data_IF_511641088421
#
_entry.id   IF_511641088421
#
_cell.length_a   1.000
_cell.length_b   1.000
_cell.length_c   1.000
_cell.angle_alpha   90.00
_cell.angle_beta   90.00
_cell.angle_gamma   90.00
#
_symmetry.space_group_name_H-M   'P 1'
#
loop_
_entity.id
_entity.type
_entity.pdbx_description
1 polymer ?
#
# COMPACT_ATOMS: atom_id res chain seq x y z
N UNK A 1 -4.93 16.26 9.37
CA UNK A 1 -5.71 15.10 9.22
C UNK A 1 -4.69 13.96 9.23
N UNK A 2 -5.09 13.06 10.03
CA UNK A 2 -3.81 12.35 10.61
C UNK A 2 -3.70 11.10 9.93
N UNK A 3 -4.73 10.66 8.98
CA UNK A 3 -4.74 9.61 8.52
C UNK A 3 -3.71 9.06 7.32
N UNK A 4 -3.13 10.37 6.88
CA UNK A 4 -2.06 9.66 5.54
C UNK A 4 -1.03 9.17 5.88
N UNK A 5 -0.63 7.96 5.12
CA UNK A 5 0.63 7.00 4.84
C UNK A 5 1.61 8.04 4.14
N UNK A 6 3.13 8.24 5.13
CA UNK A 6 4.15 8.64 4.81
C UNK A 6 4.98 7.68 4.08
N UNK A 7 5.32 7.13 2.92
CA UNK A 7 6.01 6.00 2.40
C UNK A 7 7.25 6.17 2.51
N UNK A 8 7.78 6.80 3.28
CA UNK A 8 9.22 7.20 3.08
C UNK A 8 9.43 6.29 4.58
N UNK A 9 8.25 6.28 5.18
CA UNK A 9 8.77 5.28 6.84
C UNK A 9 9.23 3.91 6.66
N UNK A 10 9.17 3.01 7.54
CA UNK A 10 9.67 1.81 7.44
C UNK A 10 8.34 0.73 7.08
N UNK A 11 8.48 0.08 6.91
CA UNK A 11 7.67 -1.18 6.62
C UNK A 11 6.72 -1.60 7.94
N UNK A 12 7.51 -1.49 8.41
CA UNK A 12 6.91 -1.41 10.27
C UNK A 12 6.09 -0.12 10.61
N UNK A 13 6.93 0.39 10.42
CA UNK A 13 6.23 1.97 11.03
C UNK A 13 4.99 1.82 10.13
N UNK A 14 4.70 1.64 8.98
CA UNK A 14 3.52 1.79 8.16
C UNK A 14 2.36 0.89 8.39
N UNK A 15 3.03 -0.54 8.79
CA UNK A 15 2.45 -1.36 9.07
C UNK A 15 1.59 -1.28 10.78
N UNK A 16 2.22 -0.73 11.37
CA UNK A 16 1.81 -0.21 13.03
C UNK A 16 0.55 0.99 12.66
N UNK A 17 1.21 1.78 11.89
CA UNK A 17 0.09 3.04 11.51
C UNK A 17 -0.89 2.60 11.05
N UNK A 18 -1.13 1.71 10.15
CA UNK A 18 -2.16 1.01 8.82
C UNK A 18 -3.21 0.24 10.02
N UNK A 19 -2.63 -0.35 10.82
CA UNK A 19 -3.21 -1.01 12.23
C UNK A 19 -4.25 0.19 13.47
N UNK A 20 -3.31 0.93 13.82
CA UNK A 20 -3.70 1.90 14.69
C UNK A 20 -5.08 2.90 14.06
N UNK A 21 -5.44 2.53 13.01
CA UNK A 21 -6.37 3.52 11.93
C UNK A 21 -7.43 2.17 11.57
N UNK A 22 -7.24 1.22 11.93
CA UNK A 22 -8.28 -0.07 12.02
C UNK A 22 -9.38 0.12 12.91
N UNK A 23 -10.35 0.22 12.69
CA UNK A 23 -11.35 0.36 11.73
C UNK A 23 -11.99 1.13 11.38
N UNK A 24 -11.26 2.37 12.21
CA UNK A 24 -11.66 3.78 11.53
C UNK A 24 -10.22 4.83 12.22
N UNK A 25 -10.03 6.00 11.40
CA UNK A 25 -10.75 6.08 10.27
C UNK A 25 -10.33 5.68 8.99
N UNK A 26 -9.14 4.45 8.87
CA UNK A 26 -8.16 4.16 7.94
C UNK A 26 -7.59 4.34 6.93
N UNK A 27 -6.38 4.13 6.90
CA UNK A 27 -4.92 4.43 6.87
C UNK A 27 -5.57 5.55 5.30
N UNK A 28 -5.05 6.59 5.04
CA UNK A 28 -5.13 7.02 3.37
C UNK A 28 -3.88 7.21 2.68
N UNK A 29 -3.60 6.71 1.60
CA UNK A 29 -2.81 7.36 0.19
C UNK A 29 -3.57 7.45 -1.38
N UNK A 30 -2.32 8.08 -1.71
CA UNK A 30 -3.05 8.69 -2.73
C UNK A 30 -2.57 7.68 -4.06
N UNK A 31 -3.00 7.80 -5.25
CA UNK A 31 -2.66 7.37 -6.27
C UNK A 31 -3.03 8.19 -7.32
N UNK A 32 -2.69 8.75 -8.12
CA UNK A 32 -2.63 9.67 -9.59
C UNK A 32 -3.66 10.16 -8.82
N UNK A 33 -3.36 11.63 -8.22
CA UNK A 33 -5.05 11.89 -7.40
C UNK A 33 -6.31 11.66 -6.94
N UNK A 34 -6.12 10.28 -6.66
CA UNK A 34 -7.47 9.23 -6.01
C UNK A 34 -7.01 8.88 -4.82
N UNK A 35 -7.61 9.38 -4.10
CA UNK A 35 -7.82 8.36 -2.55
C UNK A 35 -8.17 6.83 -2.38
N UNK A 36 -6.92 6.65 -1.89
CA UNK A 36 -7.28 4.69 -1.62
C UNK A 36 -7.11 4.50 -0.03
N UNK A 37 -7.81 3.95 0.69
CA UNK A 37 -7.77 3.66 2.06
C UNK A 37 -7.10 2.60 1.42
N UNK A 38 -6.26 1.65 2.48
CA UNK A 38 -5.18 0.65 3.13
C UNK A 38 -6.16 0.32 4.87
N UNK A 39 -6.61 -0.86 4.48
CA UNK A 39 -6.88 -1.29 5.90
C UNK A 39 -6.42 -2.44 6.34
N UNK A 40 -5.64 -3.18 5.65
CA UNK A 40 -4.79 -4.52 6.15
C UNK A 40 -3.66 -4.52 5.39
N UNK A 41 -2.56 -5.16 6.46
CA UNK A 41 -1.13 -5.15 5.54
C UNK A 41 -0.14 -6.33 5.87
N UNK A 42 0.47 -6.96 5.29
CA UNK A 42 1.74 -8.01 5.79
C UNK A 42 3.00 -7.82 5.37
N UNK A 43 4.11 -7.83 6.42
CA UNK A 43 5.47 -8.38 5.69
C UNK A 43 5.60 -9.30 4.98
N UNK A 44 6.28 -9.17 3.79
CA UNK A 44 6.45 -10.31 3.24
C UNK A 44 7.30 -10.73 3.42
N UNK A 45 7.28 -12.52 3.09
CA UNK A 45 8.22 -13.44 3.86
C UNK A 45 9.57 -13.77 3.01
N UNK A 46 9.58 -13.18 1.39
CA UNK A 46 10.69 -12.67 0.88
C UNK A 46 11.48 -11.19 1.12
N UNK A 47 12.71 -11.35 1.68
CA UNK A 47 13.01 -9.86 1.79
C UNK A 47 13.70 -9.50 0.16
N UNK A 48 12.50 -8.63 -0.24
CA UNK A 48 13.01 -8.44 -1.52
C UNK A 48 13.71 -7.20 -1.14
N UNK A 49 15.27 -6.77 -1.39
CA UNK A 49 15.54 -5.72 -1.23
C UNK A 49 15.98 -4.67 -2.27
N UNK A 50 14.36 -3.90 -2.28
CA UNK A 50 14.47 -2.93 -3.26
C UNK A 50 14.71 -1.39 -2.43
N UNK A 51 15.68 -1.69 -2.09
CA UNK A 51 16.20 -0.48 -1.67
C UNK A 51 16.06 0.93 -2.47
N UNK A 52 16.75 0.90 -3.35
CA UNK A 52 16.93 1.79 -4.54
C UNK A 52 15.69 2.27 -5.54
N UNK A 53 14.24 1.58 -5.03
CA UNK A 53 13.31 2.09 -5.39
C UNK A 53 12.67 3.28 -4.79
N UNK A 54 11.81 4.23 -5.52
CA UNK A 54 11.40 5.29 -4.11
C UNK A 54 10.20 4.82 -3.66
N UNK A 55 10.05 5.76 -2.58
CA UNK A 55 8.67 4.95 -1.79
C UNK A 55 7.79 5.41 -2.27
N UNK A 56 6.75 4.54 -1.84
CA UNK A 56 5.21 4.65 -2.36
C UNK A 56 5.45 3.95 -3.97
N UNK A 57 6.24 3.36 -4.63
CA UNK A 57 6.11 2.45 -5.85
C UNK A 57 5.84 1.44 -5.59
N UNK A 58 4.77 1.13 -6.48
CA UNK A 58 4.32 -0.46 -6.58
C UNK A 58 4.64 -1.39 -7.25
N UNK A 59 5.66 -2.44 -6.88
CA UNK A 59 6.32 -3.28 -7.08
C UNK A 59 5.85 -4.21 -8.06
N UNK A 60 4.83 -4.88 -7.84
CA UNK A 60 3.58 -5.51 -8.75
C UNK A 60 2.77 -6.28 -7.47
N UNK A 61 2.56 -7.91 -8.08
CA UNK A 61 1.86 -9.07 -7.20
C UNK A 61 2.86 -9.31 -6.11
N UNK A 62 2.11 -9.40 -4.64
CA UNK A 62 2.58 -10.26 -3.79
C UNK A 62 1.97 -11.28 -3.58
N UNK A 63 2.18 -12.21 -2.48
CA UNK A 63 1.23 -14.08 -2.47
C UNK A 63 -0.05 -13.48 -2.53
N UNK A 64 -0.42 -12.64 -1.88
CA UNK A 64 -1.94 -12.63 -1.32
C UNK A 64 -2.37 -10.88 -1.62
N UNK A 65 -1.96 -10.31 -2.38
CA UNK A 65 -1.91 -8.93 -2.16
C UNK A 65 -1.06 -7.79 -3.13
N UNK A 66 -0.71 -6.91 -2.75
CA UNK A 66 -0.04 -6.00 -4.05
C UNK A 66 1.44 -5.24 -2.98
N UNK A 67 2.78 -5.65 -3.82
CA UNK A 67 3.61 -4.95 -2.95
C UNK A 67 3.80 -3.85 -2.94
N UNK A 68 4.37 -2.78 -1.93
CA UNK A 68 4.75 -1.36 -2.39
C UNK A 68 6.15 -1.34 -1.52
N UNK A 69 6.65 -0.46 -2.27
CA UNK A 69 7.99 0.17 -1.62
C UNK A 69 7.71 1.46 -0.52
N UNK A 70 8.61 0.72 0.32
CA UNK A 70 8.57 1.53 1.78
C UNK A 70 9.97 2.35 1.86
N UNK A 71 10.41 2.99 3.03
CA UNK A 71 11.80 3.86 3.06
C UNK A 71 12.70 2.68 3.18
N UNK A 72 12.90 1.58 4.05
CA UNK A 72 13.34 0.42 3.85
C UNK A 72 13.51 -1.14 3.12
N UNK A 73 12.09 -1.38 3.05
CA UNK A 73 11.80 -2.72 2.38
C UNK A 73 10.07 -2.62 1.62
N UNK A 74 10.02 -3.24 0.98
CA UNK A 74 8.63 -3.86 0.49
C UNK A 74 7.32 -4.03 1.81
N UNK A 75 6.53 -3.47 1.64
CA UNK A 75 5.02 -3.88 2.74
C UNK A 75 4.11 -4.41 1.63
N UNK A 76 3.53 -5.92 1.83
CA UNK A 76 2.76 -5.91 1.25
C UNK A 76 0.94 -5.66 1.49
N UNK A 77 -0.30 -4.73 0.75
CA UNK A 77 -1.37 -4.28 1.25
C UNK A 77 -2.30 -5.59 0.63
N UNK A 78 -3.11 -6.10 1.76
CA UNK A 78 -4.20 -6.50 1.60
C UNK A 78 -5.07 -6.62 0.99
N UNK A 79 -5.71 -5.52 2.02
CA UNK A 79 -7.31 -4.53 1.46
C UNK A 79 -7.36 -3.50 1.46
N UNK A 80 -7.67 -2.91 0.34
CA UNK A 80 -7.43 -1.84 -0.18
C UNK A 80 -9.38 -0.78 0.04
N UNK A 81 -9.28 0.22 -0.48
CA UNK A 81 -10.46 0.88 -1.01
C UNK A 81 -10.16 2.15 -1.61
N UNK A 82 -11.10 2.12 -2.64
CA UNK A 82 -11.12 2.91 -3.84
C UNK A 82 -11.88 4.50 -3.27
N UNK A 83 -11.87 5.49 -3.25
CA UNK A 83 -12.85 6.51 -2.99
C UNK A 83 -14.09 6.15 -3.25
N UNK A 84 -15.25 6.03 -2.11
CA UNK A 84 -16.70 5.90 -2.43
C UNK A 84 -16.68 4.24 -2.63
N UNK A 85 -15.66 3.51 -2.66
CA UNK A 85 -15.57 2.48 -2.96
C UNK A 85 -16.13 1.34 -2.31
N UNK A 86 -15.85 -0.33 -2.25
CA UNK A 86 -15.86 -1.14 -1.31
C UNK A 86 -14.52 -1.39 -0.60
N UNK A 87 -14.37 -2.29 0.19
CA UNK A 87 -12.81 -2.69 0.57
C UNK A 87 -12.58 -3.89 0.10
N UNK A 88 -11.80 -4.28 -1.23
CA UNK A 88 -11.66 -5.10 -2.14
C UNK A 88 -10.14 -5.46 -1.54
N UNK A 89 -9.76 -6.93 -2.07
CA UNK A 89 -8.73 -7.54 -1.31
C UNK A 89 -7.21 -6.58 -2.53
N UNK A 90 -6.45 -6.82 -2.02
CA UNK A 90 -4.91 -5.97 -2.96
C UNK A 90 -4.42 -6.99 -4.26
N UNK A 91 -4.93 -8.31 -4.29
CA UNK A 91 -4.75 -8.90 -5.90
C UNK A 91 -5.76 -8.09 -6.60
N UNK A 92 -6.68 -8.03 -6.19
CA UNK A 92 -7.92 -7.72 -6.61
C UNK A 92 -7.92 -5.78 -7.71
N UNK A 93 -7.45 -5.44 -6.62
CA UNK A 93 -7.06 -4.04 -6.54
C UNK A 93 -6.08 -3.68 -7.42
N UNK A 94 -5.20 -4.83 -7.58
CA UNK A 94 -3.90 -4.49 -8.30
C UNK A 94 -4.40 -5.07 -9.86
N UNK A 95 -5.20 -5.80 -10.21
CA UNK A 95 -5.79 -6.59 -11.50
C UNK A 95 -6.32 -5.60 -11.92
N UNK A 96 -7.63 -4.55 -11.31
CA UNK A 96 -7.88 -3.48 -11.75
C UNK A 96 -7.41 -2.44 -12.40
N UNK A 97 -5.86 -2.13 -12.59
CA UNK A 97 -5.34 -1.32 -12.98
C UNK A 97 -4.52 -1.36 -14.45
N UNK A 98 -3.86 -0.50 -14.93
CA UNK A 98 -3.20 -0.55 -16.16
C UNK A 98 -1.73 -1.12 -15.87
N UNK A 99 -1.09 -2.15 -16.02
CA UNK A 99 0.13 -2.53 -16.28
C UNK A 99 1.33 -1.86 -17.20
N UNK A 100 1.26 -1.16 -17.73
CA UNK A 100 1.92 -0.41 -18.86
C UNK A 100 2.36 1.04 -17.98
N UNK A 101 2.19 1.33 -17.23
CA UNK A 101 2.52 2.35 -15.95
C UNK A 101 3.54 1.75 -14.64
N UNK A 102 4.03 2.47 -14.12
CA UNK A 102 4.74 2.46 -12.92
C UNK A 102 3.61 3.13 -12.08
N UNK A 103 2.96 2.36 -11.11
CA UNK A 103 1.99 2.86 -10.37
C UNK A 103 2.74 3.58 -8.74
N UNK A 104 2.78 4.25 -8.70
CA UNK A 104 3.50 5.35 -7.42
C UNK A 104 2.09 5.73 -6.54
N UNK A 105 2.22 5.20 -5.26
CA UNK A 105 1.36 6.32 -3.62
C UNK A 105 2.46 7.22 -3.23
N UNK A 106 1.51 8.39 -3.17
CA UNK A 106 1.88 9.60 -2.56
C UNK A 106 1.40 9.29 -1.13
#
# INVERSE_FOLDING_TARGET
AEAKLDWSNTAEQIDRKVRSLNPAPGASTELNGELVKVWLTRMPKAESNARDVKPGTILGQGEQGVLVQCGDRPLELLELQNAGGKKITGHQWFLGRPKDKTLCFS
#
